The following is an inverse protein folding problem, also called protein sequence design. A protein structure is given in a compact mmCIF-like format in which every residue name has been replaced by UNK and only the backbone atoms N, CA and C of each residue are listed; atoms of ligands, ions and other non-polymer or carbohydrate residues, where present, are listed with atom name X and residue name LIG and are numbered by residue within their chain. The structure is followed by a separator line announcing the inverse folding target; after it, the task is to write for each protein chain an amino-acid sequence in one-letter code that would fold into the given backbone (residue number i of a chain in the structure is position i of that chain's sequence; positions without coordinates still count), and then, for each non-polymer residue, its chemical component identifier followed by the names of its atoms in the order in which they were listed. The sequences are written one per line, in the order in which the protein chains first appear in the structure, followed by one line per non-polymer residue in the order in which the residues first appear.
data_IF_278393951842
#
_entry.id   IF_278393951842
#
_cell.length_a   1.000
_cell.length_b   1.000
_cell.length_c   1.000
_cell.angle_alpha   90.00
_cell.angle_beta   90.00
_cell.angle_gamma   90.00
#
_symmetry.space_group_name_H-M   'P 1'
#
loop_
_entity.id
_entity.type
_entity.pdbx_description
1 polymer ?
#
# COMPACT_ATOMS: atom_id res chain seq x y z
N UNK A 1 -10.93 -67.07 -4.55
CA UNK A 1 -9.87 -65.84 -4.85
C UNK A 1 -10.57 -64.59 -6.30
N UNK A 2 -10.73 -63.65 -5.35
CA UNK A 2 -10.67 -62.61 -6.14
C UNK A 2 -12.01 -62.60 -6.92
N UNK A 3 -12.86 -61.71 -6.74
CA UNK A 3 -13.57 -60.07 -6.71
C UNK A 3 -14.03 -60.03 -8.32
N UNK A 4 -15.43 -60.17 -8.10
CA UNK A 4 -16.48 -59.64 -8.65
C UNK A 4 -16.27 -57.70 -7.74
N UNK A 5 -16.81 -56.83 -8.93
CA UNK A 5 -17.51 -55.47 -8.86
C UNK A 5 -17.97 -54.44 -9.80
N UNK A 6 -18.98 -54.04 -10.16
CA UNK A 6 -20.04 -53.96 -10.97
C UNK A 6 -19.64 -52.50 -11.45
N UNK A 7 -20.18 -52.05 -12.00
CA UNK A 7 -19.56 -50.64 -12.93
C UNK A 7 -20.45 -49.56 -12.78
N UNK A 8 -20.21 -48.45 -12.29
CA UNK A 8 -20.66 -47.16 -11.66
C UNK A 8 -20.20 -45.74 -12.75
N UNK A 9 -21.22 -45.14 -13.18
CA UNK A 9 -21.12 -43.88 -13.76
C UNK A 9 -20.24 -42.48 -13.13
N UNK A 10 -19.05 -42.34 -14.12
CA UNK A 10 -19.35 -40.70 -14.20
C UNK A 10 -19.31 -39.65 -12.93
N UNK A 11 -18.00 -39.03 -13.07
CA UNK A 11 -17.66 -37.50 -12.41
C UNK A 11 -16.63 -36.97 -13.16
N UNK A 12 -16.95 -36.48 -14.30
CA UNK A 12 -16.06 -35.48 -14.72
C UNK A 12 -16.61 -34.12 -14.19
N UNK A 13 -15.33 -33.13 -13.15
CA UNK A 13 -15.73 -32.10 -12.06
C UNK A 13 -14.15 -31.76 -11.72
N UNK A 14 -14.26 -30.43 -12.66
CA UNK A 14 -13.34 -29.29 -12.29
C UNK A 14 -11.91 -29.97 -11.10
N UNK A 15 -11.23 -29.43 -12.22
CA UNK A 15 -10.01 -29.32 -10.77
C UNK A 15 -9.73 -28.30 -10.70
N UNK A 16 -9.49 -28.02 -8.91
CA UNK A 16 -9.99 -26.99 -7.91
C UNK A 16 -8.94 -25.85 -8.78
N UNK A 17 -9.55 -24.51 -9.33
CA UNK A 17 -8.79 -23.38 -9.13
C UNK A 17 -8.79 -23.05 -8.16
N UNK A 18 -7.45 -23.05 -7.77
CA UNK A 18 -6.37 -22.47 -6.83
C UNK A 18 -6.43 -21.23 -6.86
N UNK A 19 -7.82 -20.82 -5.86
CA UNK A 19 -8.07 -19.03 -5.16
C UNK A 19 -8.30 -20.18 -3.79
N UNK A 20 -7.15 -21.03 -3.08
CA UNK A 20 -7.04 -21.06 -2.20
C UNK A 20 -6.06 -20.19 -1.23
N UNK A 21 -6.76 -18.70 -1.30
CA UNK A 21 -6.76 -18.32 0.16
C UNK A 21 -6.86 -19.26 1.36
N UNK A 22 -5.57 -18.95 2.34
CA UNK A 22 -4.58 -19.63 3.12
C UNK A 22 -6.67 -20.02 3.84
N UNK A 23 -6.69 -21.17 4.92
CA UNK A 23 -7.48 -22.02 5.37
C UNK A 23 -8.09 -20.88 6.18
N UNK A 24 -9.98 -20.25 5.75
CA UNK A 24 -9.94 -19.58 6.74
C UNK A 24 -9.84 -19.81 8.50
N UNK A 25 -9.77 -19.22 9.40
CA UNK A 25 -9.39 -19.52 10.66
C UNK A 25 -10.75 -20.23 11.01
N UNK A 26 -10.54 -21.44 11.66
CA UNK A 26 -11.51 -22.48 12.37
C UNK A 26 -12.63 -22.40 13.46
N UNK A 27 -12.09 -21.25 13.83
CA UNK A 27 -12.91 -20.33 14.92
C UNK A 27 -14.11 -19.83 14.17
N UNK A 28 -14.04 -19.27 12.93
CA UNK A 28 -15.06 -18.11 12.01
C UNK A 28 -16.00 -19.01 11.96
N UNK A 29 -15.73 -20.76 11.32
CA UNK A 29 -17.04 -21.60 11.21
C UNK A 29 -17.70 -22.07 12.16
N UNK A 30 -17.12 -22.09 13.42
CA UNK A 30 -17.65 -22.42 14.85
C UNK A 30 -18.97 -21.13 15.57
N UNK A 31 -18.49 -20.04 14.96
CA UNK A 31 -19.24 -18.68 15.55
C UNK A 31 -19.65 -17.59 14.23
N UNK A 32 -20.65 -18.54 13.55
CA UNK A 32 -20.75 -17.41 12.67
C UNK A 32 -21.02 -16.30 12.76
N UNK A 33 -21.33 -15.30 13.99
CA UNK A 33 -21.83 -14.22 14.06
C UNK A 33 -20.51 -13.38 14.40
N UNK A 34 -19.47 -14.04 14.25
CA UNK A 34 -18.00 -13.36 14.27
C UNK A 34 -18.07 -12.64 12.48
N UNK A 35 -17.00 -11.55 12.93
CA UNK A 35 -16.57 -10.79 11.62
C UNK A 35 -15.21 -12.05 11.32
N UNK A 36 -14.64 -11.90 10.03
CA UNK A 36 -13.92 -12.88 9.80
C UNK A 36 -12.68 -11.88 10.82
N UNK A 37 -12.61 -10.95 10.85
CA UNK A 37 -11.76 -10.19 11.43
C UNK A 37 -11.19 -10.30 12.74
N UNK A 38 -12.58 -10.25 13.38
CA UNK A 38 -12.70 -10.47 15.12
C UNK A 38 -12.62 -12.07 15.22
N UNK A 39 -12.50 -13.14 14.64
CA UNK A 39 -12.33 -14.18 14.52
C UNK A 39 -11.02 -14.74 14.26
N UNK A 40 -9.66 -13.61 13.56
CA UNK A 40 -8.50 -14.14 13.52
C UNK A 40 -7.69 -13.65 14.96
N UNK A 41 -8.13 -12.50 15.41
CA UNK A 41 -8.15 -11.58 16.65
C UNK A 41 -8.15 -12.74 17.87
N UNK A 42 -8.85 -13.29 17.99
CA UNK A 42 -8.98 -14.58 18.79
C UNK A 42 -8.43 -15.94 18.78
N UNK A 43 -8.13 -16.29 17.21
CA UNK A 43 -6.78 -16.98 17.18
C UNK A 43 -5.46 -16.93 17.36
N UNK A 44 -5.04 -15.56 17.44
CA UNK A 44 -4.01 -15.01 17.81
C UNK A 44 -3.85 -15.04 19.06
N UNK A 45 -4.74 -14.59 20.44
CA UNK A 45 -5.30 -14.50 21.44
C UNK A 45 -4.73 -15.76 22.18
N UNK A 46 -5.53 -16.71 21.15
CA UNK A 46 -5.27 -18.46 21.72
C UNK A 46 -4.10 -19.21 21.62
N UNK A 47 -3.46 -19.09 20.21
CA UNK A 47 -2.16 -19.06 19.91
C UNK A 47 -0.71 -18.57 20.88
N UNK A 48 -1.28 -17.41 21.12
CA UNK A 48 0.00 -16.68 22.36
C UNK A 48 -0.49 -17.47 23.73
N UNK A 49 -1.57 -17.51 24.07
CA UNK A 49 -1.42 -17.98 25.31
C UNK A 49 -1.11 -19.86 25.40
N UNK A 50 -1.33 -20.39 24.14
CA UNK A 50 -0.59 -21.79 24.11
C UNK A 50 0.81 -21.47 23.74
N UNK A 51 1.75 -20.34 23.05
CA UNK A 51 3.02 -20.77 22.89
C UNK A 51 3.03 -19.79 24.56
N UNK A 52 2.81 -19.07 25.23
CA UNK A 52 3.26 -18.75 26.69
C UNK A 52 3.46 -19.74 27.71
N UNK A 53 2.34 -21.15 27.75
CA UNK A 53 2.38 -22.02 28.02
C UNK A 53 3.29 -23.05 27.71
N UNK A 54 3.85 -23.47 26.32
CA UNK A 54 5.04 -24.25 25.37
C UNK A 54 6.18 -23.23 26.32
N UNK A 55 6.46 -22.33 26.44
CA UNK A 55 7.76 -21.79 27.00
C UNK A 55 7.77 -21.60 28.44
N UNK A 56 6.97 -21.83 29.21
CA UNK A 56 7.20 -22.11 30.88
C UNK A 56 6.98 -23.38 31.28
N UNK A 57 6.10 -24.22 30.42
CA UNK A 57 6.15 -25.50 30.81
C UNK A 57 6.70 -26.61 30.81
N UNK A 58 7.36 -26.74 29.38
CA UNK A 58 7.83 -27.34 28.31
C UNK A 58 7.08 -28.32 27.20
N UNK A 59 5.58 -27.88 27.42
CA UNK A 59 4.96 -28.61 26.62
C UNK A 59 3.57 -27.86 26.44
N UNK A 60 3.62 -28.19 24.89
CA UNK A 60 2.64 -27.21 24.04
C UNK A 60 1.02 -27.55 24.59
N UNK A 61 -0.03 -27.07 24.63
CA UNK A 61 -1.09 -27.27 25.01
C UNK A 61 -1.86 -26.71 26.45
N UNK A 62 -1.27 -25.95 27.22
CA UNK A 62 -1.10 -25.56 28.26
C UNK A 62 -1.84 -23.68 27.91
N UNK A 63 -2.76 -23.85 28.34
CA UNK A 63 -3.25 -21.84 28.37
C UNK A 63 -2.84 -21.35 29.87
N UNK A 64 -1.61 -20.66 29.35
CA UNK A 64 -1.46 -19.82 30.35
C UNK A 64 -1.44 -18.46 30.22
N UNK A 65 -1.88 -17.63 31.22
CA UNK A 65 -1.81 -16.03 31.08
C UNK A 65 -0.65 -15.81 30.74
N UNK A 66 -0.69 -14.69 29.70
CA UNK A 66 0.96 -14.29 29.08
C UNK A 66 1.36 -13.58 30.37
N UNK A 67 2.89 -13.97 30.25
CA UNK A 67 3.88 -13.31 30.97
C UNK A 67 3.66 -11.54 31.44
N UNK A 68 2.58 -11.26 32.11
CA UNK A 68 2.33 -9.64 31.82
C UNK A 68 3.25 -8.96 32.80
N UNK A 69 4.51 -8.61 31.95
CA UNK A 69 5.73 -7.45 32.23
C UNK A 69 4.28 -6.19 32.96
N UNK A 70 4.76 -5.68 34.23
CA UNK A 70 3.28 -4.75 34.35
C UNK A 70 3.10 -3.98 33.99
N UNK A 71 1.63 -4.33 33.09
CA UNK A 71 1.00 -3.69 32.45
C UNK A 71 0.96 -2.01 32.91
N UNK A 72 1.05 -0.68 32.25
CA UNK A 72 0.65 0.37 32.81
C UNK A 72 -0.96 0.34 33.02
N UNK A 73 -1.07 1.34 34.14
CA UNK A 73 -2.69 1.56 34.48
C UNK A 73 -2.73 2.75 33.97
N UNK A 74 -3.71 2.71 33.76
CA UNK A 74 -4.36 3.98 32.28
C UNK A 74 -5.64 4.87 33.13
N UNK A 75 -5.16 5.77 33.85
CA UNK A 75 -5.36 6.40 34.85
C UNK A 75 -6.29 7.70 34.49
N UNK A 76 -5.30 8.75 33.32
CA UNK A 76 -5.76 9.93 32.54
C UNK A 76 -5.35 9.45 30.80
N UNK A 77 -6.12 10.85 30.35
CA UNK A 77 -5.68 10.50 28.84
C UNK A 77 -4.28 10.97 28.17
N UNK A 78 -3.31 11.20 29.28
CA UNK A 78 -2.14 11.26 29.13
C UNK A 78 -1.31 9.78 29.04
N UNK A 79 -1.53 9.03 29.91
CA UNK A 79 -1.31 8.23 30.09
C UNK A 79 -1.94 6.98 28.64
N UNK A 80 -3.11 7.03 28.67
CA UNK A 80 -4.01 6.16 27.77
C UNK A 80 -3.20 6.64 26.30
N UNK A 81 -2.84 8.15 25.95
CA UNK A 81 -1.97 8.54 24.37
C UNK A 81 -0.79 7.94 24.46
N UNK A 82 0.23 7.84 25.52
CA UNK A 82 1.55 7.55 25.84
C UNK A 82 1.21 5.59 25.07
N UNK A 83 0.49 5.05 25.69
CA UNK A 83 0.26 3.81 26.17
C UNK A 83 0.06 3.25 24.38
N UNK A 84 -1.08 4.32 24.28
CA UNK A 84 -1.43 3.95 22.35
C UNK A 84 -0.45 3.86 21.26
N UNK A 85 0.17 4.89 21.91
CA UNK A 85 1.43 5.15 20.91
C UNK A 85 2.36 4.11 20.91
N UNK A 86 2.80 4.09 22.34
CA UNK A 86 4.15 2.51 21.95
C UNK A 86 3.50 1.25 21.51
N UNK A 87 2.36 1.02 21.80
CA UNK A 87 1.47 0.23 21.04
C UNK A 87 1.86 -0.17 19.66
N UNK A 88 1.67 0.88 19.10
CA UNK A 88 1.49 0.88 17.83
C UNK A 88 3.09 0.98 17.43
N UNK A 89 4.11 1.80 17.99
CA UNK A 89 5.12 2.10 17.25
C UNK A 89 6.05 0.97 17.54
N UNK A 90 6.18 0.25 18.83
CA UNK A 90 6.95 -0.79 19.25
C UNK A 90 6.33 -2.15 18.74
N UNK A 91 5.00 -2.08 18.35
CA UNK A 91 4.45 -3.44 17.95
C UNK A 91 4.13 -4.12 19.19
N UNK A 92 4.10 -3.50 20.59
CA UNK A 92 3.80 -4.36 21.79
C UNK A 92 2.14 -4.74 21.81
N UNK A 93 2.02 -6.06 21.16
CA UNK A 93 0.19 -6.73 21.00
C UNK A 93 -0.22 -7.18 22.13
N UNK A 94 0.54 -7.14 23.38
CA UNK A 94 0.12 -6.76 24.75
C UNK A 94 -0.44 -5.72 25.09
N UNK A 95 0.40 -4.94 25.24
CA UNK A 95 0.19 -3.14 25.60
C UNK A 95 -1.37 -3.22 24.39
N UNK A 96 -1.07 -3.37 23.38
CA UNK A 96 -2.35 -3.12 22.37
C UNK A 96 -3.60 -3.74 22.64
N UNK A 97 -3.46 -5.13 22.96
CA UNK A 97 -5.02 -5.89 23.63
C UNK A 97 -5.09 -5.26 25.16
N UNK A 98 -4.65 -4.37 25.87
CA UNK A 98 -4.25 -4.12 27.18
C UNK A 98 -5.15 -2.76 27.24
N UNK A 99 -5.29 -2.32 26.22
CA UNK A 99 -5.61 -1.08 25.99
C UNK A 99 -7.11 -0.88 25.34
N UNK A 100 -7.78 -2.24 25.08
CA UNK A 100 -8.88 -2.34 24.77
C UNK A 100 -9.72 -3.16 26.16
N UNK A 101 -11.43 -2.40 26.39
CA UNK A 101 -12.10 -2.74 27.33
C UNK A 101 -12.19 -4.43 27.68
N UNK A 102 -11.59 -4.85 28.76
CA UNK A 102 -12.11 -6.32 28.97
C UNK A 102 -13.66 -6.57 28.66
N UNK A 103 -13.74 -8.17 28.57
CA UNK A 103 -15.29 -8.40 28.09
C UNK A 103 -16.03 -8.21 29.60
N UNK A 104 -15.22 -8.47 30.80
CA UNK A 104 -16.02 -8.82 31.97
C UNK A 104 -16.19 -7.09 32.87
N UNK A 105 -15.51 -6.60 32.35
CA UNK A 105 -15.71 -5.00 32.26
C UNK A 105 -16.72 -4.11 31.60
N UNK A 106 -16.66 -4.82 30.25
CA UNK A 106 -18.09 -4.48 29.50
C UNK A 106 -19.63 -4.91 30.08
N UNK A 107 -19.31 -6.60 30.02
CA UNK A 107 -20.13 -7.25 30.81
C UNK A 107 -20.76 -6.28 31.96
N UNK A 108 -20.20 -6.23 32.94
CA UNK A 108 -20.78 -5.57 34.16
C UNK A 108 -21.45 -4.23 33.80
N UNK A 109 -20.87 -3.78 32.97
CA UNK A 109 -20.62 -1.82 32.42
C UNK A 109 -22.58 -2.36 31.79
N UNK A 110 -22.82 -3.00 30.83
CA UNK A 110 -23.74 -2.62 30.03
C UNK A 110 -24.61 -3.65 30.25
N UNK A 111 -24.58 -4.62 31.15
CA UNK A 111 -25.26 -5.63 31.65
C UNK A 111 -26.03 -6.72 30.66
N UNK A 112 -24.89 -6.68 29.86
CA UNK A 112 -25.09 -8.25 29.27
C UNK A 112 -24.31 -9.37 29.37
N UNK A 113 -24.67 -10.81 28.90
CA UNK A 113 -23.88 -11.60 28.89
C UNK A 113 -22.30 -11.63 28.85
N UNK A 114 -21.48 -12.37 29.50
CA UNK A 114 -20.07 -12.73 29.40
C UNK A 114 -19.58 -12.83 27.55
N UNK A 115 -20.52 -13.65 26.96
CA UNK A 115 -20.29 -14.22 25.66
C UNK A 115 -20.98 -13.20 24.78
N UNK A 116 -21.57 -12.24 24.71
CA UNK A 116 -21.65 -11.22 24.20
C UNK A 116 -21.01 -10.03 24.25
N UNK A 117 -20.76 -9.78 25.55
CA UNK A 117 -19.71 -8.84 25.46
C UNK A 117 -17.99 -9.41 24.90
N UNK A 118 -17.52 -10.55 24.85
CA UNK A 118 -16.66 -11.26 24.33
C UNK A 118 -16.65 -11.14 22.58
N UNK A 119 -17.76 -11.27 22.51
CA UNK A 119 -18.12 -10.75 20.72
C UNK A 119 -17.59 -9.79 20.31
N UNK A 120 -18.40 -8.38 21.18
CA UNK A 120 -18.31 -7.44 20.75
C UNK A 120 -16.79 -6.85 21.00
N UNK A 121 -16.10 -6.88 21.90
CA UNK A 121 -14.62 -6.54 22.36
C UNK A 121 -13.85 -7.54 21.25
N UNK A 122 -13.99 -8.19 20.21
CA UNK A 122 -13.03 -8.70 19.37
C UNK A 122 -13.66 -8.26 18.44
N UNK A 123 -14.99 -7.69 18.05
CA UNK A 123 -15.56 -7.10 16.88
C UNK A 123 -14.76 -5.33 16.61
N UNK A 124 -14.68 -5.13 18.21
CA UNK A 124 -13.82 -3.71 18.01
C UNK A 124 -12.11 -3.69 17.83
N UNK A 125 -11.40 -4.80 18.85
CA UNK A 125 -10.25 -5.12 18.23
C UNK A 125 -9.70 -5.55 16.53
N UNK A 126 -10.90 -6.44 16.27
CA UNK A 126 -10.37 -6.72 14.83
C UNK A 126 -11.21 -5.54 14.02
N UNK A 127 -12.04 -4.48 14.10
CA UNK A 127 -11.63 -3.15 13.47
C UNK A 127 -10.97 -2.75 13.46
N UNK A 128 -9.58 -2.99 14.64
CA UNK A 128 -8.66 -1.97 14.70
C UNK A 128 -7.48 -2.24 14.23
N UNK A 129 -7.83 -3.47 13.74
CA UNK A 129 -6.60 -4.59 12.99
C UNK A 129 -5.81 -3.57 11.77
N UNK A 130 -6.68 -2.87 10.98
CA UNK A 130 -6.25 -2.28 9.94
C UNK A 130 -5.41 -1.25 10.28
N UNK A 131 -5.66 -0.31 11.06
CA UNK A 131 -4.79 0.46 11.86
C UNK A 131 -3.42 -0.17 12.25
N UNK A 132 -3.19 -1.33 13.15
CA UNK A 132 -2.28 -1.71 13.42
C UNK A 132 -1.32 -1.92 12.68
N UNK A 133 -2.22 -2.65 11.43
CA UNK A 133 -1.13 -3.67 10.16
C UNK A 133 -0.87 -2.65 9.21
N UNK A 134 -1.18 -1.23 9.23
CA UNK A 134 -0.98 -0.36 8.17
C UNK A 134 0.86 -0.05 8.47
N UNK A 135 1.16 -0.12 9.85
CA UNK A 135 2.11 0.28 10.31
C UNK A 135 3.35 -0.60 10.18
N UNK A 136 3.21 -2.10 9.81
CA UNK A 136 4.06 -3.03 9.72
C UNK A 136 4.69 -3.10 8.26
N UNK A 137 6.06 -3.10 7.86
CA UNK A 137 6.88 -3.34 6.89
C UNK A 137 6.23 -4.18 6.01
N UNK A 138 6.17 -4.47 4.98
CA UNK A 138 5.94 -5.50 3.97
C UNK A 138 7.46 -6.89 4.07
N UNK A 139 8.61 -6.69 4.55
CA UNK A 139 9.91 -7.05 4.93
C UNK A 139 10.27 -6.03 6.22
N UNK A 140 10.67 -7.13 6.46
CA UNK A 140 11.78 -6.67 7.84
C UNK A 140 12.92 -5.70 7.55
N UNK A 141 13.44 -6.01 7.00
CA UNK A 141 14.29 -5.38 5.86
C UNK A 141 13.82 -3.92 5.51
N UNK A 142 12.43 -3.33 5.00
CA UNK A 142 12.18 -2.07 4.79
C UNK A 142 12.16 -1.05 5.76
N UNK A 143 11.97 -1.45 7.53
CA UNK A 143 11.17 -1.01 8.46
C UNK A 143 13.08 0.31 8.53
N UNK A 144 12.24 1.52 8.71
CA UNK A 144 13.21 2.41 9.59
C UNK A 144 14.18 2.24 10.52
N UNK A 145 15.32 2.11 10.54
CA UNK A 145 16.15 2.21 11.39
C UNK A 145 15.86 3.30 13.01
N UNK A 146 15.38 2.24 14.27
CA UNK A 146 14.45 2.56 14.95
C UNK A 146 13.12 2.75 15.13
N UNK A 147 12.67 2.40 13.77
CA UNK A 147 10.64 2.33 13.56
C UNK A 147 10.42 3.54 13.62
N UNK A 148 8.85 3.46 13.87
CA UNK A 148 7.63 4.90 13.39
C UNK A 148 8.40 5.37 14.39
N UNK A 149 8.56 5.45 15.64
CA UNK A 149 9.04 5.82 16.96
C UNK A 149 10.10 6.81 16.43
N UNK A 150 10.75 7.02 15.10
CA UNK A 150 11.86 8.29 14.98
C UNK A 150 10.88 9.24 14.30
N UNK A 151 9.64 8.61 13.39
CA UNK A 151 9.56 9.51 12.28
C UNK A 151 7.99 10.24 12.69
N UNK A 152 7.25 9.63 14.26
CA UNK A 152 6.08 10.04 14.53
C UNK A 152 6.40 10.85 16.10
N UNK A 153 5.67 11.76 16.50
CA UNK A 153 5.82 12.25 17.62
C UNK A 153 4.74 12.19 18.46
N UNK A 154 4.54 11.71 19.56
CA UNK A 154 3.07 11.64 20.27
C UNK A 154 3.03 13.62 20.63
N UNK A 155 2.02 14.04 19.95
CA UNK A 155 1.47 15.33 20.58
C UNK A 155 0.60 15.33 22.14
N UNK A 156 -0.22 14.32 21.85
CA UNK A 156 -0.90 14.05 23.02
C UNK A 156 -2.64 13.73 22.68
N UNK A 157 -3.45 13.38 23.68
CA UNK A 157 -4.90 12.49 23.42
C UNK A 157 -5.85 13.75 23.59
N UNK A 158 -6.63 13.96 22.82
CA UNK A 158 -7.37 14.92 22.91
C UNK A 158 -9.10 13.80 23.60
N UNK A 159 -9.39 14.31 24.85
CA UNK A 159 -10.68 13.46 24.84
C UNK A 159 -11.96 14.60 24.66
N UNK A 160 -12.92 13.59 24.22
CA UNK A 160 -14.25 14.47 23.24
C UNK A 160 -15.38 14.27 24.53
N UNK A 161 -16.37 14.34 23.76
CA UNK A 161 -17.10 15.16 25.14
C UNK A 161 -18.16 13.84 26.31
N UNK A 162 -17.90 13.97 27.50
CA UNK A 162 -17.93 13.71 28.36
C UNK A 162 -19.75 13.02 28.51
N UNK A 163 -20.20 11.88 28.62
CA UNK A 163 -21.30 10.98 28.18
C UNK A 163 -21.47 10.39 29.28
N UNK A 164 -22.49 9.94 29.97
CA UNK A 164 -23.84 9.20 30.50
C UNK A 164 -23.56 7.86 30.28
N UNK A 165 -23.47 6.59 30.83
CA UNK A 165 -23.28 5.03 30.22
C UNK A 165 -24.34 5.01 29.47
N UNK A 166 -25.51 5.64 29.61
CA UNK A 166 -26.69 5.57 28.51
C UNK A 166 -26.84 6.24 27.04
N UNK A 167 -25.37 7.52 26.90
CA UNK A 167 -25.06 8.03 26.07
C UNK A 167 -25.49 9.36 25.93
N UNK A 168 -26.09 10.05 26.53
CA UNK A 168 -26.29 11.70 26.65
C UNK A 168 -25.09 12.13 27.25
N UNK A 169 -24.69 13.55 26.54
CA UNK A 169 -24.05 14.05 27.29
C UNK A 169 -24.16 14.57 28.96
N UNK A 170 -22.64 14.11 29.96
CA UNK A 170 -22.90 14.70 31.04
C UNK A 170 -23.33 15.71 31.30
N UNK A 171 -23.91 15.93 32.49
CA UNK A 171 -24.68 17.24 33.40
C UNK A 171 -23.38 17.41 34.39
N UNK A 172 -22.90 18.75 35.16
CA UNK A 172 -21.75 19.05 35.73
C UNK A 172 -21.86 18.09 37.09
N UNK A 173 -22.98 17.31 37.48
CA UNK A 173 -23.38 16.21 38.55
C UNK A 173 -23.52 15.01 38.37
N UNK A 174 -23.74 14.83 37.06
CA UNK A 174 -23.70 13.61 36.37
C UNK A 174 -21.78 12.72 36.23
N UNK A 175 -22.01 11.47 36.43
CA UNK A 175 -20.67 10.50 36.37
C UNK A 175 -20.76 10.34 34.66
N UNK A 176 -19.28 10.93 34.20
CA UNK A 176 -19.06 10.88 33.06
C UNK A 176 -18.47 9.42 32.80
N UNK A 177 -18.87 8.16 31.83
CA UNK A 177 -17.95 6.79 31.90
C UNK A 177 -17.98 6.76 30.68
N UNK A 178 -18.52 7.78 29.58
CA UNK A 178 -17.88 7.67 27.80
C UNK A 178 -17.07 8.82 27.53
N UNK A 179 -16.51 8.69 26.47
CA UNK A 179 -15.76 9.92 26.05
C UNK A 179 -15.73 9.58 24.44
N UNK A 180 -16.87 10.78 23.67
CA UNK A 180 -17.10 10.53 22.58
C UNK A 180 -16.43 11.44 21.44
N UNK A 181 -15.63 11.02 19.87
CA UNK A 181 -15.04 11.98 19.65
C UNK A 181 -13.53 12.40 19.86
N UNK A 182 -12.94 10.94 20.46
CA UNK A 182 -11.95 11.07 20.92
C UNK A 182 -10.69 11.25 19.83
N UNK A 183 -9.34 12.32 19.55
CA UNK A 183 -8.13 12.02 18.69
C UNK A 183 -7.17 12.04 19.51
N UNK A 184 -6.00 11.24 19.10
CA UNK A 184 -4.91 10.96 19.32
C UNK A 184 -3.92 11.85 18.33
N UNK A 185 -3.23 12.96 18.42
CA UNK A 185 -2.55 13.83 17.38
C UNK A 185 -1.15 12.93 17.26
N UNK A 186 -0.55 12.99 16.06
CA UNK A 186 0.72 12.69 16.13
C UNK A 186 1.35 13.51 15.21
N UNK A 187 2.84 13.90 15.21
CA UNK A 187 3.26 14.89 14.46
C UNK A 187 4.18 13.84 13.70
N UNK A 188 4.61 14.55 12.55
CA UNK A 188 6.08 13.75 11.80
C UNK A 188 6.85 14.75 11.82
N UNK A 189 8.40 14.08 12.78
CA UNK A 189 8.80 14.59 12.73
C UNK A 189 10.03 15.20 12.12
N UNK A 190 10.09 15.09 11.02
CA UNK A 190 10.78 15.50 9.83
C UNK A 190 10.41 16.82 8.92
N UNK A 191 8.77 16.58 8.97
CA UNK A 191 8.00 18.08 8.65
C UNK A 191 6.46 18.21 9.44
N UNK A 192 6.55 19.85 9.42
CA UNK A 192 5.70 20.46 10.19
C UNK A 192 4.00 19.98 9.87
N UNK A 193 3.55 18.67 10.08
CA UNK A 193 2.18 17.83 9.24
C UNK A 193 1.74 16.87 10.76
N UNK A 194 0.71 17.22 10.83
CA UNK A 194 -0.20 16.58 11.94
C UNK A 194 -0.93 15.15 11.48
N UNK A 195 -1.10 14.25 12.20
CA UNK A 195 -2.20 13.07 11.97
C UNK A 195 -3.25 12.92 12.95
N UNK A 196 -4.00 12.63 12.82
CA UNK A 196 -4.92 12.46 13.55
C UNK A 196 -5.09 10.65 14.21
N UNK A 197 -5.36 9.71 15.29
CA UNK A 197 -5.90 8.37 14.90
C UNK A 197 -7.08 8.81 15.65
N UNK A 198 -8.83 9.04 15.08
CA UNK A 198 -9.70 9.05 15.53
C UNK A 198 -10.19 7.39 16.55
N UNK A 199 -10.94 8.05 18.07
CA UNK A 199 -11.36 7.17 18.99
C UNK A 199 -12.44 7.34 19.11
N UNK A 200 -13.56 6.42 18.34
CA UNK A 200 -14.87 6.75 18.38
C UNK A 200 -15.13 6.90 20.14
N UNK A 201 -15.05 6.12 20.36
CA UNK A 201 -14.99 5.46 22.00
C UNK A 201 -14.38 5.40 23.19
N UNK A 202 -14.20 6.02 23.97
CA UNK A 202 -13.56 5.60 25.09
C UNK A 202 -13.91 5.63 26.30
N UNK A 203 -13.92 4.81 27.20
CA UNK A 203 -14.82 4.41 28.70
C UNK A 203 -13.78 4.60 29.50
N UNK A 204 -14.73 5.17 30.60
CA UNK A 204 -13.96 5.13 31.74
C UNK A 204 -14.89 3.54 33.05
N UNK A 205 -13.65 2.51 33.26
CA UNK A 205 -14.33 2.05 33.72
C UNK A 205 -13.88 1.50 35.34
N UNK A 206 -14.07 0.62 35.96
CA UNK A 206 -13.25 0.35 36.96
C UNK A 206 -11.81 -0.38 37.21
N UNK A 207 -10.51 -0.66 37.40
CA UNK A 207 -9.44 -1.40 37.11
C UNK A 207 -9.83 -3.06 37.72
N UNK A 208 -9.79 -3.77 37.04
CA UNK A 208 -9.77 -5.09 37.45
C UNK A 208 -8.58 -5.45 38.41
N UNK A 209 -7.31 -5.00 38.62
CA UNK A 209 -6.80 -4.73 39.16
C UNK A 209 -7.01 -3.98 41.14
N UNK A 210 -8.09 -2.58 40.68
CA UNK A 210 -8.18 -2.06 41.63
C UNK A 210 -9.19 -1.77 41.47
N UNK A 211 -10.51 -2.11 41.84
CA UNK A 211 -11.91 -1.73 41.53
C UNK A 211 -12.19 -0.31 41.92
N UNK A 212 -11.20 0.44 42.74
CA UNK A 212 -11.78 1.40 43.83
C UNK A 212 -11.43 2.90 42.47
N UNK A 213 -10.35 2.33 41.29
CA UNK A 213 -9.64 3.26 40.92
C UNK A 213 -10.75 2.98 39.29
N UNK A 214 -10.22 4.02 38.72
CA UNK A 214 -10.91 4.13 37.25
C UNK A 214 -9.68 4.47 36.41
N UNK A 215 -9.83 3.45 35.23
CA UNK A 215 -9.10 3.18 34.43
C UNK A 215 -9.80 4.02 32.65
N UNK A 216 -8.94 4.08 31.85
CA UNK A 216 -9.55 4.27 30.54
C UNK A 216 -9.26 3.20 29.58
N UNK A 217 -10.47 2.84 28.62
CA UNK A 217 -10.30 1.88 27.63
C UNK A 217 -10.77 1.82 26.69
N UNK A 218 -10.15 1.80 25.63
CA UNK A 218 -10.69 1.58 24.17
C UNK A 218 -12.24 0.74 24.04
N UNK A 219 -13.17 1.38 23.58
CA UNK A 219 -14.37 0.65 23.10
C UNK A 219 -14.86 1.13 21.57
N UNK A 220 -14.33 1.50 21.20
CA UNK A 220 -14.79 1.42 19.42
C UNK A 220 -12.85 0.72 18.94
N UNK A 221 -12.92 0.94 17.42
CA UNK A 221 -11.70 0.31 16.69
C UNK A 221 -11.04 2.03 16.59
N UNK A 222 -9.48 1.88 16.84
CA UNK A 222 -9.02 3.10 15.98
C UNK A 222 -8.49 2.87 14.64
N UNK A 223 -8.90 4.66 14.23
CA UNK A 223 -8.69 4.76 13.02
C UNK A 223 -7.96 5.68 12.32
N UNK A 224 -6.86 5.18 11.55
CA UNK A 224 -6.08 6.73 10.74
C UNK A 224 -6.65 7.15 10.29
N UNK A 225 -6.34 8.73 10.25
CA UNK A 225 -7.24 9.58 9.56
C UNK A 225 -6.42 9.48 7.87
N UNK A 226 -7.09 9.44 6.51
CA UNK A 226 -6.56 9.64 5.42
C UNK A 226 -4.78 10.14 5.15
N UNK A 227 -4.95 10.92 6.09
CA UNK A 227 -3.22 11.62 5.73
C UNK A 227 -2.40 10.67 6.21
N UNK A 228 -2.23 9.88 7.11
CA UNK A 228 -2.05 9.05 7.65
C UNK A 228 -1.61 7.54 7.10
N UNK A 229 -2.90 7.15 6.57
CA UNK A 229 -3.32 6.40 5.47
C UNK A 229 -2.31 6.36 4.38
N UNK A 230 -2.41 7.98 3.78
CA UNK A 230 -1.57 8.20 2.52
C UNK A 230 -0.12 8.09 2.90
N UNK A 231 0.22 8.33 3.56
CA UNK A 231 2.05 8.56 4.14
C UNK A 231 1.86 7.41 4.39
N UNK A 232 1.66 6.21 5.39
CA UNK A 232 2.40 5.04 5.30
C UNK A 232 1.54 3.78 3.86
N UNK A 233 0.61 4.38 3.03
CA UNK A 233 0.31 3.55 1.61
C UNK A 233 1.42 4.10 0.76
N UNK A 234 1.89 5.32 0.99
CA UNK A 234 3.29 5.68 -0.17
C UNK A 234 4.70 5.00 0.54
N UNK A 235 4.68 4.30 1.73
CA UNK A 235 6.06 4.05 2.16
C UNK A 235 6.25 5.08 2.09
N UNK A 236 6.31 6.42 2.78
CA UNK A 236 7.09 7.33 3.54
C UNK A 236 7.37 7.22 4.99
N UNK A 237 6.93 5.86 5.24
CA UNK A 237 7.70 5.73 7.28
C UNK A 237 8.51 4.48 6.71
N UNK A 238 8.85 4.10 5.40
CA UNK A 238 9.93 2.69 5.43
C UNK A 238 11.61 3.58 5.03
N UNK A 239 12.54 2.64 5.13
CA UNK A 239 13.89 3.49 4.82
C UNK A 239 13.67 4.51 3.80
N UNK A 240 14.34 5.57 3.47
CA UNK A 240 14.85 5.87 2.38
C UNK A 240 15.97 5.35 1.53
N UNK A 241 16.81 4.69 1.88
CA UNK A 241 17.53 3.29 1.46
C UNK A 241 16.66 2.65 0.05
N UNK A 242 15.56 2.48 0.28
CA UNK A 242 14.46 1.97 -0.49
C UNK A 242 14.89 2.65 -2.00
N UNK A 243 14.85 3.67 -2.06
CA UNK A 243 14.41 4.10 -3.52
C UNK A 243 16.30 4.81 -4.03
N UNK A 244 17.25 3.80 -3.50
CA UNK A 244 18.50 3.69 -4.34
C UNK A 244 18.47 2.57 -5.11
N UNK A 245 18.60 2.86 -6.61
CA UNK A 245 18.97 2.45 -7.90
C UNK A 245 18.67 0.72 -7.76
N UNK A 246 19.69 0.25 -7.00
CA UNK A 246 19.40 -1.12 -6.68
C UNK A 246 18.66 -1.45 -5.97
N UNK A 247 18.26 -1.20 -5.27
CA UNK A 247 17.05 -1.46 -4.08
C UNK A 247 15.46 -1.40 -4.55
N UNK A 248 15.57 -0.09 -5.59
CA UNK A 248 14.25 0.48 -6.19
C UNK A 248 13.69 -0.35 -7.46
N UNK A 249 12.37 -0.73 -7.56
CA UNK A 249 12.05 -1.55 -8.99
C UNK A 249 12.03 -1.18 -10.51
N UNK A 250 12.53 0.65 -10.15
CA UNK A 250 12.73 1.20 -11.17
C UNK A 250 13.81 2.38 -11.17
N UNK A 251 15.32 1.93 -11.63
CA UNK A 251 16.55 2.71 -11.26
C UNK A 251 16.07 3.97 -11.66
N UNK A 252 16.04 4.98 -11.02
CA UNK A 252 15.96 6.23 -11.39
C UNK A 252 17.29 7.17 -10.48
N UNK A 253 18.27 7.31 -11.71
CA UNK A 253 19.38 8.22 -11.29
C UNK A 253 20.03 8.34 -12.02
N UNK A 254 20.63 10.08 -12.13
CA UNK A 254 20.83 10.80 -12.69
C UNK A 254 21.88 9.89 -13.88
N UNK A 255 22.03 10.32 -14.95
CA UNK A 255 22.67 9.65 -15.72
C UNK A 255 22.72 8.13 -16.22
N UNK A 256 20.90 7.54 -16.05
CA UNK A 256 20.27 6.72 -16.05
C UNK A 256 19.85 6.78 -17.47
N UNK A 257 19.82 5.79 -18.61
CA UNK A 257 18.83 5.86 -20.08
C UNK A 257 18.61 4.56 -20.38
N UNK A 258 17.38 4.95 -21.26
CA UNK A 258 16.87 3.78 -21.91
C UNK A 258 17.00 4.20 -23.19
N UNK A 259 17.20 3.67 -24.24
CA UNK A 259 17.18 3.66 -26.14
C UNK A 259 16.00 2.71 -26.29
N UNK A 260 14.75 3.15 -27.09
CA UNK A 260 14.46 2.48 -28.11
C UNK A 260 14.21 2.27 -29.28
N UNK A 261 13.91 1.16 -30.01
CA UNK A 261 13.44 1.16 -31.19
C UNK A 261 12.04 1.47 -31.43
N UNK A 262 11.25 2.07 -32.33
CA UNK A 262 10.16 2.16 -32.39
C UNK A 262 9.22 1.98 -33.61
N UNK A 263 8.44 0.35 -33.93
CA UNK A 263 8.24 0.42 -35.55
C UNK A 263 6.47 -0.08 -35.00
N UNK A 264 5.88 -0.02 -36.18
CA UNK A 264 4.01 -0.34 -36.41
C UNK A 264 4.12 -2.23 -36.09
N UNK A 265 3.64 -2.50 -35.34
CA UNK A 265 2.87 -3.15 -35.18
C UNK A 265 2.82 -4.62 -35.96
N UNK A 266 1.91 -3.87 -37.26
CA UNK A 266 1.21 -4.39 -37.73
C UNK A 266 1.94 -4.73 -38.89
N UNK A 267 3.12 -3.80 -39.28
CA UNK A 267 4.59 -4.21 -40.18
C UNK A 267 5.33 -5.06 -39.90
N UNK A 268 5.67 -5.32 -38.68
CA UNK A 268 6.83 -5.89 -38.14
C UNK A 268 8.04 -4.91 -38.01
N UNK A 269 8.73 -6.01 -37.05
CA UNK A 269 10.50 -5.37 -36.83
C UNK A 269 11.28 -5.10 -38.15
N UNK A 270 11.19 -5.56 -39.65
CA UNK A 270 11.32 -6.14 -40.39
C UNK A 270 11.67 -4.71 -41.68
N UNK A 271 10.81 -4.04 -41.35
CA UNK A 271 10.68 -2.89 -41.90
C UNK A 271 10.70 -1.66 -40.90
N UNK A 272 11.71 -2.23 -40.06
CA UNK A 272 12.52 -0.74 -39.32
C UNK A 272 12.64 0.51 -40.55
N UNK A 273 12.13 1.41 -40.63
CA UNK A 273 13.10 2.26 -41.22
C UNK A 273 14.49 2.70 -40.82
N UNK A 274 15.18 2.89 -41.59
CA UNK A 274 16.70 3.46 -41.25
C UNK A 274 16.43 5.15 -40.90
N UNK A 275 16.80 5.18 -39.55
CA UNK A 275 17.19 6.46 -39.40
C UNK A 275 17.71 7.31 -40.28
N UNK A 276 18.71 7.22 -41.29
CA UNK A 276 19.34 8.21 -41.68
C UNK A 276 18.29 8.24 -43.48
N UNK A 277 17.53 7.56 -43.31
CA UNK A 277 16.12 7.67 -44.87
C UNK A 277 15.54 9.18 -44.94
N UNK A 278 15.21 9.25 -43.16
CA UNK A 278 14.25 10.52 -42.72
C UNK A 278 14.97 12.13 -42.54
N UNK A 279 16.11 11.73 -42.22
CA UNK A 279 17.34 13.11 -41.87
C UNK A 279 17.91 13.33 -43.03
N UNK A 280 17.49 12.45 -44.71
CA UNK A 280 17.94 12.98 -45.79
C UNK A 280 16.56 13.21 -47.00
N UNK A 281 15.30 13.81 -45.81
CA UNK A 281 13.92 14.48 -46.29
C UNK A 281 13.25 12.97 -47.00
N UNK A 282 13.70 11.97 -47.10
CA UNK A 282 12.82 10.62 -47.24
C UNK A 282 11.50 10.95 -46.75
N UNK A 283 10.12 10.81 -47.37
CA UNK A 283 8.80 10.72 -47.05
C UNK A 283 8.79 9.50 -46.44
N UNK A 284 8.69 9.39 -44.90
CA UNK A 284 7.95 8.47 -43.98
C UNK A 284 6.81 7.52 -44.71
N UNK A 285 6.97 6.38 -45.19
CA UNK A 285 5.97 5.46 -45.48
C UNK A 285 4.79 5.63 -44.80
N UNK A 286 3.59 5.58 -45.54
CA UNK A 286 2.58 5.33 -44.78
C UNK A 286 2.20 4.51 -43.71
N UNK A 287 1.99 4.56 -42.37
CA UNK A 287 2.04 3.27 -41.40
C UNK A 287 3.03 3.32 -40.72
N UNK A 288 4.64 4.42 -41.24
CA UNK A 288 5.62 4.68 -39.87
C UNK A 288 5.65 4.95 -39.16
N UNK A 289 5.97 5.16 -37.70
CA UNK A 289 5.99 6.36 -36.67
C UNK A 289 6.92 7.13 -36.82
N UNK A 290 6.51 8.25 -36.49
CA UNK A 290 7.26 9.30 -36.81
C UNK A 290 8.17 9.59 -36.23
N UNK A 291 8.99 8.79 -35.24
CA UNK A 291 10.16 8.93 -34.56
C UNK A 291 10.79 7.55 -34.59
N UNK A 292 11.59 6.93 -35.86
CA UNK A 292 12.19 5.93 -35.76
C UNK A 292 12.68 5.39 -33.57
N UNK A 293 13.05 5.99 -33.32
CA UNK A 293 13.83 5.60 -32.04
C UNK A 293 13.51 6.89 -31.09
N UNK A 294 13.65 6.49 -29.55
CA UNK A 294 13.58 7.51 -28.38
C UNK A 294 14.36 6.94 -27.23
N UNK A 295 14.80 8.23 -27.02
CA UNK A 295 15.68 8.33 -25.88
C UNK A 295 15.08 8.29 -24.31
N UNK A 296 15.20 7.95 -23.26
CA UNK A 296 14.58 8.50 -22.15
C UNK A 296 15.72 8.79 -21.10
N UNK A 297 15.89 9.54 -20.58
CA UNK A 297 17.16 10.15 -19.76
C UNK A 297 17.09 10.28 -18.35
N UNK A 298 17.71 9.95 -17.48
CA UNK A 298 17.28 10.84 -16.32
C UNK A 298 18.40 12.09 -16.08
N UNK A 299 17.57 13.37 -16.06
CA UNK A 299 18.10 14.42 -16.11
C UNK A 299 19.20 14.62 -14.81
N UNK A 300 18.07 14.53 -13.70
CA UNK A 300 18.83 14.65 -12.61
C UNK A 300 17.36 14.22 -11.20
N UNK A 301 17.94 14.10 -10.11
CA UNK A 301 17.87 13.70 -8.68
C UNK A 301 17.24 14.48 -7.81
N UNK A 302 16.79 15.24 -7.72
CA UNK A 302 16.38 15.63 -6.02
C UNK A 302 15.88 14.57 -4.69
N UNK A 303 16.26 15.05 -3.70
CA UNK A 303 16.00 13.97 -2.73
C UNK A 303 15.40 15.18 -1.39
N UNK A 304 14.35 14.43 -1.11
CA UNK A 304 13.11 14.86 0.05
C UNK A 304 13.30 14.20 1.09
N UNK A 305 14.50 13.89 1.68
CA UNK A 305 14.13 12.58 2.89
C UNK A 305 13.36 11.07 2.30
N UNK A 306 12.13 11.05 2.32
CA UNK A 306 11.83 9.77 1.75
C UNK A 306 11.09 9.56 0.42
N UNK A 307 11.00 10.66 0.07
CA UNK A 307 10.62 11.24 -1.74
C UNK A 307 11.76 12.04 -2.22
N UNK A 308 11.52 11.69 -3.81
CA UNK A 308 12.42 12.08 -4.84
C UNK A 308 11.36 12.94 -5.77
N UNK A 309 12.04 13.90 -6.17
CA UNK A 309 12.00 14.73 -7.76
C UNK A 309 12.81 13.93 -8.48
N UNK A 310 12.24 13.45 -9.63
CA UNK A 310 13.13 13.18 -10.80
C UNK A 310 12.74 13.73 -11.66
N UNK A 311 13.91 14.13 -12.67
CA UNK A 311 13.41 14.94 -13.80
C UNK A 311 13.86 14.23 -15.08
N UNK A 312 13.41 13.74 -15.87
CA UNK A 312 13.12 13.21 -17.05
C UNK A 312 13.00 13.99 -18.38
N UNK A 313 13.94 13.45 -19.42
CA UNK A 313 13.93 14.42 -20.86
C UNK A 313 13.74 13.05 -22.19
N UNK A 314 12.68 13.12 -23.01
CA UNK A 314 12.78 11.77 -23.51
C UNK A 314 12.80 12.90 -24.71
N UNK A 315 13.68 12.31 -25.61
CA UNK A 315 13.89 12.72 -26.87
C UNK A 315 13.78 11.45 -28.40
N UNK A 316 12.94 12.64 -29.00
CA UNK A 316 12.66 11.77 -30.40
C UNK A 316 13.58 11.82 -31.52
N UNK A 317 13.79 10.94 -32.22
CA UNK A 317 15.07 11.04 -33.33
C UNK A 317 13.74 11.48 -34.85
N UNK A 318 13.46 12.52 -34.48
CA UNK A 318 12.61 12.78 -35.76
C UNK A 318 13.15 13.91 -36.48
N UNK A 319 12.18 14.63 -37.91
CA UNK A 319 12.85 15.72 -38.19
C UNK A 319 13.13 16.82 -37.44
N UNK A 320 12.47 17.25 -36.41
CA UNK A 320 12.19 18.36 -35.45
C UNK A 320 13.13 18.33 -34.19
N UNK A 321 13.98 17.32 -33.89
CA UNK A 321 14.60 16.64 -32.75
C UNK A 321 13.68 16.88 -31.54
N UNK A 322 12.43 15.86 -31.39
CA UNK A 322 11.47 16.59 -30.65
C UNK A 322 11.91 16.43 -28.95
N UNK A 323 11.82 17.20 -27.80
CA UNK A 323 12.16 17.04 -26.40
C UNK A 323 10.90 17.50 -26.43
N UNK A 324 10.40 16.11 -24.83
CA UNK A 324 9.49 16.18 -23.76
C UNK A 324 10.35 16.07 -22.69
N UNK A 325 9.97 16.87 -21.36
CA UNK A 325 10.64 16.96 -20.28
C UNK A 325 9.22 16.30 -19.04
N UNK A 326 9.96 15.67 -18.52
CA UNK A 326 8.52 15.03 -17.35
C UNK A 326 9.23 15.00 -16.03
N UNK A 327 8.30 15.10 -14.98
CA UNK A 327 9.03 15.14 -13.45
C UNK A 327 8.19 14.27 -12.88
N UNK A 328 8.66 13.17 -12.04
CA UNK A 328 7.87 12.28 -11.54
C UNK A 328 8.40 12.34 -10.15
N UNK A 329 7.44 12.50 -9.07
CA UNK A 329 7.91 11.98 -7.70
C UNK A 329 7.68 10.99 -7.12
N UNK A 330 8.63 10.62 -6.57
CA UNK A 330 9.38 8.84 -6.22
C UNK A 330 9.05 8.94 -4.55
N UNK A 331 8.16 7.32 -4.17
CA UNK A 331 8.13 7.60 -2.85
C UNK A 331 8.46 5.56 -3.16
N UNK A 332 8.90 5.31 -1.46
CA UNK A 332 9.06 3.56 -1.44
C UNK A 332 8.11 2.75 -2.48
N UNK A 333 6.66 3.32 -2.77
CA UNK A 333 6.05 1.88 -3.00
C UNK A 333 5.25 2.81 -4.22
N UNK A 334 5.61 4.43 -4.56
CA UNK A 334 4.61 4.73 -5.70
C UNK A 334 5.64 5.57 -6.66
N UNK A 335 4.88 5.47 -7.68
CA UNK A 335 5.37 6.27 -8.94
C UNK A 335 4.51 7.77 -8.99
N UNK A 336 4.43 8.90 -9.61
CA UNK A 336 3.95 9.95 -9.68
C UNK A 336 3.98 10.95 -10.48
N UNK A 337 3.53 10.84 -11.67
CA UNK A 337 3.88 12.27 -12.12
C UNK A 337 3.30 14.04 -11.33
N UNK A 338 4.32 14.44 -12.27
CA UNK A 338 4.65 15.76 -11.24
C UNK A 338 4.62 17.39 -12.49
N UNK A 339 3.02 17.83 -12.12
CA UNK A 339 2.76 18.92 -12.70
C UNK A 339 3.80 20.42 -12.20
N UNK A 340 3.30 21.28 -13.21
CA UNK A 340 4.27 22.75 -12.22
C UNK A 340 3.84 22.78 -10.87
N UNK A 341 2.43 22.77 -10.49
CA UNK A 341 1.82 22.75 -8.93
C UNK A 341 2.50 21.68 -8.10
N UNK A 342 2.62 20.75 -8.45
CA UNK A 342 3.50 19.54 -7.90
C UNK A 342 5.09 19.90 -7.37
N UNK A 343 5.57 20.38 -8.90
CA UNK A 343 6.79 20.86 -8.70
C UNK A 343 7.22 22.00 -7.69
N UNK A 344 6.01 23.25 -7.47
CA UNK A 344 6.59 24.39 -7.13
C UNK A 344 6.10 24.06 -5.07
N UNK A 345 5.84 22.86 -4.98
CA UNK A 345 5.13 22.58 -3.39
C UNK A 345 5.81 21.05 -3.03
N UNK A 346 7.26 20.91 -3.88
CA UNK A 346 8.17 19.49 -3.78
C UNK A 346 8.42 19.07 -2.40
N UNK A 347 8.84 20.05 -1.67
CA UNK A 347 9.15 20.42 -0.28
C UNK A 347 8.06 20.81 0.48
N UNK A 348 6.84 20.83 0.27
CA UNK A 348 5.51 21.07 1.27
C UNK A 348 4.97 19.17 1.24
N UNK A 349 5.12 18.54 2.56
CA UNK A 349 4.87 17.41 2.63
C UNK A 349 3.20 17.14 2.77
N UNK A 350 3.10 18.49 3.26
CA UNK A 350 1.48 18.51 3.70
C UNK A 350 0.52 18.65 2.38
N UNK A 351 0.76 19.42 0.98
CA UNK A 351 0.84 19.43 0.12
C UNK A 351 0.58 17.81 -0.84
N UNK A 352 1.93 17.79 -0.84
CA UNK A 352 1.63 16.42 -1.05
C UNK A 352 1.46 15.31 -1.02
N UNK A 353 0.80 15.13 0.48
CA UNK A 353 -0.13 13.68 0.87
C UNK A 353 -1.53 14.46 0.42
N UNK A 354 -1.73 15.49 0.09
CA UNK A 354 -3.21 15.87 -0.24
C UNK A 354 -2.70 15.36 -1.86
N UNK A 355 -2.16 15.84 -2.71
CA UNK A 355 -1.49 15.53 -3.80
C UNK A 355 -2.08 14.02 -4.30
N UNK A 356 -1.32 13.61 -3.58
CA UNK A 356 -1.08 11.86 -4.04
C UNK A 356 -2.43 11.33 -3.53
N UNK A 357 -3.50 12.07 -2.95
CA UNK A 357 -4.90 11.36 -2.26
C UNK A 357 -5.95 11.55 -3.84
N UNK A 358 -5.56 12.32 -4.53
CA UNK A 358 -5.98 13.05 -5.87
C UNK A 358 -5.53 12.08 -6.97
N UNK A 359 -4.23 11.58 -6.91
CA UNK A 359 -3.31 11.61 -7.93
C UNK A 359 -3.38 10.18 -8.48
N UNK A 360 -3.58 9.07 -9.71
CA UNK A 360 -2.93 7.99 -9.73
C UNK A 360 -1.46 8.02 -10.06
N UNK A 361 -1.28 6.88 -9.46
CA UNK A 361 -0.08 6.44 -10.03
C UNK A 361 0.44 5.91 -10.75
N UNK A 362 1.79 6.26 -11.40
CA UNK A 362 2.13 5.82 -12.55
C UNK A 362 2.40 4.40 -12.54
N UNK A 363 2.97 3.73 -11.23
CA UNK A 363 3.52 2.85 -10.77
C UNK A 363 2.91 2.54 -9.42
N UNK A 364 2.86 0.99 -8.90
CA UNK A 364 2.31 0.97 -7.55
C UNK A 364 3.34 -0.36 -7.23
N UNK A 365 3.53 -0.46 -6.49
CA UNK A 365 5.02 -1.39 -6.25
C UNK A 365 4.28 -1.83 -4.06
N UNK A 366 4.94 -3.11 -4.31
CA UNK A 366 5.14 -4.27 -4.74
C UNK A 366 4.30 -4.69 -6.10
N UNK A 367 5.15 -5.11 -7.00
CA UNK A 367 4.33 -5.21 -8.24
C UNK A 367 3.43 -6.25 -8.15
N UNK A 368 2.56 -7.31 -7.98
CA UNK A 368 1.88 -8.38 -8.21
C UNK A 368 0.95 -9.08 -9.18
N UNK A 369 1.29 -9.95 -9.57
CA UNK A 369 0.31 -10.79 -10.57
C UNK A 369 -1.28 -10.56 -10.59
N UNK A 370 -2.13 -9.61 -11.41
CA UNK A 370 -3.09 -9.63 -11.32
C UNK A 370 -3.66 -8.18 -10.52
N UNK A 371 -2.82 -7.47 -10.17
CA UNK A 371 -2.71 -6.24 -9.01
C UNK A 371 -3.38 -5.17 -10.04
N UNK A 372 -4.38 -4.07 -9.65
CA UNK A 372 -5.16 -3.33 -10.06
C UNK A 372 -4.95 -2.26 -9.21
N UNK A 373 -5.09 -0.80 -9.63
CA UNK A 373 -4.89 0.48 -9.00
C UNK A 373 -5.38 1.40 -9.53
N UNK A 374 -6.01 2.36 -9.19
CA UNK A 374 -6.45 3.93 -9.36
C UNK A 374 -6.07 5.09 -8.91
N UNK A 375 -6.92 5.83 -8.40
CA UNK A 375 -7.14 6.94 -7.83
C UNK A 375 -6.02 6.61 -6.12
N UNK A 376 -5.23 7.41 -5.82
CA UNK A 376 -4.37 7.27 -4.76
C UNK A 376 -3.79 6.02 -4.70
N UNK A 377 -3.27 5.31 -5.82
CA UNK A 377 -2.91 3.89 -6.03
C UNK A 377 -3.98 2.49 -4.99
N UNK A 378 -5.06 2.81 -4.75
CA UNK A 378 -5.74 2.00 -3.96
C UNK A 378 -6.22 0.80 -4.95
N UNK A 379 -6.50 -0.72 -4.44
CA UNK A 379 -6.63 -1.54 -5.54
C UNK A 379 -8.14 -1.17 -5.06
N UNK A 380 -8.50 -1.54 -6.50
CA UNK A 380 -9.79 -1.10 -6.94
C UNK A 380 -10.62 -1.80 -7.61
N UNK A 381 -11.86 -2.79 -8.11
CA UNK A 381 -12.60 -3.69 -8.70
C UNK A 381 -11.98 -3.02 -10.28
N UNK A 382 -12.61 -4.13 -11.25
CA UNK A 382 -12.51 -3.83 -12.58
C UNK A 382 -12.62 -2.49 -13.05
N UNK A 383 -14.34 -2.04 -12.66
CA UNK A 383 -14.77 -0.92 -13.38
C UNK A 383 -14.38 0.48 -13.04
N UNK A 384 -13.24 0.69 -11.87
CA UNK A 384 -12.57 1.65 -11.52
C UNK A 384 -11.09 1.50 -11.88
N UNK A 385 -10.75 0.40 -12.25
CA UNK A 385 -9.04 0.58 -11.84
C UNK A 385 -8.34 1.72 -13.47
N UNK A 386 -7.33 2.58 -13.34
CA UNK A 386 -6.91 3.08 -14.60
C UNK A 386 -5.46 1.64 -14.69
N UNK A 387 -5.24 1.19 -13.84
CA UNK A 387 -4.63 0.12 -14.06
C UNK A 387 -4.12 -0.86 -13.71
N UNK A 388 -3.83 -1.75 -14.42
CA UNK A 388 -3.98 -3.51 -14.30
C UNK A 388 -2.69 -3.98 -14.48
N UNK A 389 -2.31 -5.23 -13.96
CA UNK A 389 -1.01 -5.92 -14.16
C UNK A 389 -1.48 -7.51 -14.31
N UNK A 390 -1.37 -7.78 -15.61
CA UNK A 390 -1.73 -9.05 -15.98
C UNK A 390 -1.36 -10.11 -14.82
N UNK A 391 -2.00 -11.05 -14.99
CA UNK A 391 -1.96 -12.38 -14.08
C UNK A 391 -0.79 -13.32 -13.68
N UNK A 392 0.00 -13.02 -14.98
CA UNK A 392 0.93 -14.24 -15.08
C UNK A 392 2.59 -13.02 -15.89
N UNK A 393 3.53 -13.96 -15.71
CA UNK A 393 4.65 -13.30 -16.10
C UNK A 393 5.04 -13.08 -17.14
N UNK A 394 5.91 -12.48 -17.93
CA UNK A 394 6.74 -12.88 -19.24
C UNK A 394 7.64 -12.64 -19.44
N UNK A 395 7.70 -13.28 -20.83
CA UNK A 395 9.11 -13.53 -21.31
C UNK A 395 9.36 -12.70 -22.57
N UNK A 396 9.87 -11.62 -22.32
CA UNK A 396 10.34 -10.65 -23.28
C UNK A 396 11.47 -10.15 -24.27
N UNK A 397 11.60 -10.23 -25.80
CA UNK A 397 12.73 -10.42 -25.70
C UNK A 397 12.99 -9.21 -26.45
N UNK A 398 13.78 -8.78 -26.39
CA UNK A 398 14.64 -7.25 -27.19
C UNK A 398 16.07 -7.10 -28.09
N UNK A 399 15.93 -6.06 -28.10
CA UNK A 399 17.53 -5.93 -28.81
C UNK A 399 18.30 -5.86 -27.75
N UNK A 400 18.04 -5.40 -26.47
CA UNK A 400 19.03 -5.42 -25.36
C UNK A 400 18.94 -7.00 -24.56
N UNK A 401 18.21 -8.07 -25.04
CA UNK A 401 18.76 -9.21 -24.83
C UNK A 401 17.08 -9.93 -24.26
N UNK A 402 17.47 -11.14 -23.79
CA UNK A 402 15.66 -11.55 -22.92
C UNK A 402 15.83 -11.55 -21.91
N UNK A 403 14.19 -11.06 -21.51
CA UNK A 403 14.26 -10.33 -19.97
C UNK A 403 12.92 -11.50 -19.79
N UNK A 404 13.10 -12.69 -18.62
CA UNK A 404 12.34 -13.10 -17.87
C UNK A 404 11.56 -12.54 -16.65
N UNK A 405 10.32 -12.93 -16.40
CA UNK A 405 9.93 -12.02 -15.47
C UNK A 405 9.32 -10.64 -15.14
N UNK A 406 8.71 -10.48 -16.40
CA UNK A 406 8.56 -9.24 -16.95
C UNK A 406 6.95 -8.63 -16.02
N UNK A 407 6.81 -7.76 -15.61
CA UNK A 407 5.40 -7.77 -15.48
C UNK A 407 4.60 -6.77 -16.62
N UNK A 408 3.48 -7.54 -17.14
CA UNK A 408 3.01 -6.23 -18.05
C UNK A 408 1.51 -5.81 -17.90
N UNK A 409 1.82 -4.69 -17.50
CA UNK A 409 0.92 -3.41 -17.28
C UNK A 409 0.16 -2.95 -18.36
N UNK A 410 -1.09 -2.74 -18.14
CA UNK A 410 -1.78 -2.72 -19.10
C UNK A 410 -2.70 -0.81 -18.29
N UNK A 411 -3.21 0.05 -19.06
CA UNK A 411 -3.44 1.37 -18.51
C UNK A 411 -3.78 2.45 -19.13
N UNK A 412 -4.48 3.59 -19.03
CA UNK A 412 -4.92 4.98 -19.40
C UNK A 412 -4.47 5.99 -18.79
N UNK A 413 -3.64 5.80 -17.40
CA UNK A 413 -3.38 7.21 -17.05
C UNK A 413 -2.31 7.85 -16.91
N UNK A 414 -1.70 8.69 -16.66
CA UNK A 414 -1.69 10.39 -16.80
C UNK A 414 -0.03 10.71 -18.04
N UNK A 415 0.26 9.23 -18.31
CA UNK A 415 1.67 9.33 -19.39
C UNK A 415 0.46 10.16 -20.47
N UNK A 416 -0.81 10.05 -20.86
CA UNK A 416 -1.29 10.84 -21.93
C UNK A 416 -0.40 12.12 -22.25
N UNK A 417 0.17 12.75 -21.48
CA UNK A 417 0.58 13.95 -21.71
C UNK A 417 2.31 14.00 -21.58
N UNK A 418 2.97 12.67 -21.36
CA UNK A 418 4.19 12.30 -21.75
C UNK A 418 5.09 12.49 -23.27
N UNK A 419 4.51 12.22 -24.24
CA UNK A 419 4.49 12.10 -25.69
C UNK A 419 3.75 13.43 -26.45
N UNK A 420 4.48 14.00 -27.31
CA UNK A 420 3.77 14.81 -28.32
C UNK A 420 3.03 14.29 -29.32
N UNK A 421 3.53 12.90 -29.52
CA UNK A 421 2.59 11.92 -30.43
C UNK A 421 1.38 11.58 -29.97
N UNK A 422 1.66 11.09 -28.45
CA UNK A 422 0.26 10.29 -27.92
C UNK A 422 -0.89 11.12 -27.64
N UNK A 423 -1.82 10.61 -28.04
CA UNK A 423 -3.29 10.98 -28.07
C UNK A 423 -4.60 10.19 -27.94
N UNK A 424 -4.08 9.06 -27.32
CA UNK A 424 -5.50 8.03 -27.07
C UNK A 424 -5.01 7.69 -24.96
N UNK A 425 -5.81 6.88 -24.63
CA UNK A 425 -6.08 5.87 -23.73
C UNK A 425 -5.68 5.03 -23.70
N UNK A 426 -4.79 4.55 -23.48
CA UNK A 426 -4.79 2.80 -23.41
C UNK A 426 -2.62 2.83 -23.89
N UNK A 427 -2.17 1.89 -22.78
CA UNK A 427 -1.02 1.61 -23.33
C UNK A 427 -0.66 0.33 -22.37
N UNK A 428 0.31 -0.07 -23.06
CA UNK A 428 0.89 -1.64 -22.35
C UNK A 428 2.20 -1.51 -22.42
N UNK A 429 2.76 -2.00 -21.10
CA UNK A 429 4.34 -2.07 -20.42
C UNK A 429 4.59 -2.94 -20.07
N UNK A 430 6.15 -3.43 -20.48
CA UNK A 430 6.43 -4.31 -19.74
C UNK A 430 7.79 -4.16 -18.95
N UNK A 431 7.26 -4.26 -17.93
CA UNK A 431 8.32 -3.90 -16.32
C UNK A 431 8.88 -4.75 -15.89
N UNK A 432 10.69 -4.67 -15.61
CA UNK A 432 11.36 -5.63 -15.20
C UNK A 432 12.09 -4.85 -14.05
N UNK A 433 12.01 -5.78 -12.81
CA UNK A 433 12.80 -4.96 -11.57
C UNK A 433 14.07 -4.90 -12.01
N UNK A 434 14.15 -3.43 -11.57
CA UNK A 434 15.90 -3.01 -11.69
C UNK A 434 16.70 -2.89 -12.95
N UNK A 435 15.19 -2.98 -13.88
CA UNK A 435 15.77 -2.34 -15.31
C UNK A 435 14.58 -1.58 -16.38
N UNK A 436 13.62 -1.22 -15.58
CA UNK A 436 12.60 -0.73 -15.49
C UNK A 436 11.73 -0.79 -16.48
N UNK A 437 11.10 -0.38 -17.86
CA UNK A 437 10.20 -0.38 -18.88
C UNK A 437 11.11 -1.12 -19.86
N UNK A 438 10.95 -2.43 -20.38
CA UNK A 438 11.57 -2.92 -21.96
C UNK A 438 10.86 -3.53 -22.91
N UNK A 439 9.89 -3.00 -22.49
CA UNK A 439 8.80 -3.03 -24.00
C UNK A 439 7.50 -2.04 -23.68
N UNK A 440 7.52 -1.05 -24.67
CA UNK A 440 5.84 -0.35 -24.56
C UNK A 440 4.73 -0.83 -25.86
N UNK A 441 3.86 -1.09 -26.02
CA UNK A 441 2.70 -0.82 -26.56
C UNK A 441 1.99 0.37 -26.54
N UNK A 442 1.88 1.25 -27.32
CA UNK A 442 0.71 2.43 -27.22
C UNK A 442 -0.05 2.94 -29.23
N UNK A 443 -0.84 3.51 -29.03
CA UNK A 443 -1.34 3.96 -29.80
C UNK A 443 -1.00 5.37 -30.33
N UNK A 444 -0.53 5.79 -31.17
CA UNK A 444 0.01 6.95 -32.04
C UNK A 444 -0.98 7.42 -33.36
N UNK A 445 -0.71 8.67 -33.96
CA UNK A 445 -1.12 8.86 -35.46
C UNK A 445 0.70 8.89 -35.70
N UNK A 446 0.39 8.07 -36.99
CA UNK A 446 1.93 8.26 -38.00
C UNK A 446 1.84 9.21 -38.86
N UNK A 447 3.12 9.46 -39.15
CA UNK A 447 2.79 10.66 -40.36
C UNK A 447 2.39 11.30 -41.04
N UNK A 448 1.47 10.37 -40.97
CA UNK A 448 0.12 10.57 -42.18
C UNK A 448 -1.19 11.19 -41.22
N UNK A 449 -1.05 10.94 -40.23
CA UNK A 449 -1.85 10.95 -39.18
C UNK A 449 -2.74 10.20 -39.12
N UNK A 450 -2.65 8.64 -39.74
CA UNK A 450 -3.16 8.06 -39.01
C UNK A 450 -2.85 7.21 -38.03
N UNK A 451 -3.80 6.52 -37.23
CA UNK A 451 -3.96 6.11 -35.79
C UNK A 451 -3.24 4.80 -36.07
N UNK A 452 -1.95 4.39 -35.51
CA UNK A 452 -0.86 2.58 -35.95
C UNK A 452 -1.03 2.48 -33.95
N UNK A 453 -0.89 1.30 -33.51
CA UNK A 453 -0.63 0.50 -32.92
C UNK A 453 1.34 0.40 -33.28
N UNK A 454 1.89 1.47 -32.26
CA UNK A 454 3.57 1.39 -32.28
C UNK A 454 4.15 1.00 -31.16
N UNK A 455 5.21 -0.40 -31.40
CA UNK A 455 6.02 -0.90 -30.27
C UNK A 455 7.18 -0.41 -29.78
N UNK A 456 7.47 0.29 -29.17
CA UNK A 456 8.80 0.52 -28.90
C UNK A 456 9.13 -0.30 -27.47
N UNK A 457 10.96 -0.98 -28.57
CA UNK A 457 11.53 -1.75 -27.92
C UNK A 457 13.22 -1.69 -27.14
N UNK A 458 13.93 -1.96 -26.68
CA UNK A 458 14.51 -1.64 -25.58
C UNK A 458 15.56 -2.30 -26.82
N UNK A 459 16.13 -1.56 -26.55
CA UNK A 459 18.02 -1.29 -27.44
C UNK A 459 19.30 -1.33 -26.65
N UNK A 460 18.96 -0.44 -26.08
CA UNK A 460 20.27 -0.02 -25.00
C UNK A 460 19.69 0.99 -23.45
N UNK A 461 20.51 -0.12 -22.68
CA UNK A 461 19.99 0.80 -21.83
C UNK A 461 21.55 1.11 -20.73
N UNK A 462 21.37 2.57 -19.93
CA UNK A 462 23.02 2.15 -19.08
C UNK A 462 22.24 3.04 -17.27
N UNK A 463 22.27 1.77 -16.33
CA UNK A 463 21.92 1.67 -15.25
C UNK A 463 23.36 2.24 -14.10
N UNK A 464 23.57 3.55 -13.92
CA UNK A 464 24.14 4.02 -12.75
C UNK A 464 24.35 2.91 -11.68
N UNK A 465 25.38 2.50 -11.36
CA UNK A 465 25.51 1.87 -9.69
C UNK A 465 24.86 2.13 -8.34
#
# INVERSE_FOLDING_TARGET
MWVALVLGVGCAGDEPSGEDRPLRPLVYTEHPDLTPEGAAVREQRLLRQLRGGAELSGGWGRLEEPDAGELPLIDDEEALGRALFEALIERNEALWDHLFIAPESYAELVKVSEDRAREFVDVQMGGALATWESFEPSRSSEGADGGLGRLLELQGLELGEGRTIQGPVAGEDEEVVQHWGNVLRLRYAEADVEFELRIPRIFRVPSPHDPTRKVLVLASPVEADRRLQTLVALGLHLKPELLRSREYPFPLKEGNFWRYRRYNKALGQDETVDPLDFAMGGQAAAGTPRAPEVIVEVMGVEQYGTWRLVHLMRSYEDADFTRAHERWVLTPRRIYYCNSRCQANIDDLSYLLEYFEYQVPIFSFPLEPGQRWGRAGLKVGSDAASFSVDESWHHVETPAGGFVGAYAIEGTGPLTLSSPYFKLPGQRRYVVPGRGVVRRELREPDAGGQLIDVVEELVEYRIMP
#
